data_IF_734792169356
#
_entry.id   IF_734792169356
#
_cell.length_a   1.000
_cell.length_b   1.000
_cell.length_c   1.000
_cell.angle_alpha   90.00
_cell.angle_beta   90.00
_cell.angle_gamma   90.00
#
_symmetry.space_group_name_H-M   'P 1'
#
loop_
_entity.id
_entity.type
_entity.pdbx_description
1 polymer ?
#
# COMPACT_ATOMS: atom_id res chain seq x y z
N UNK A 1 -24.07 -10.00 27.98
CA UNK A 1 -22.26 -9.82 27.31
C UNK A 1 -21.20 -11.06 26.61
N UNK A 2 -21.82 -12.32 26.80
CA UNK A 2 -21.05 -13.00 25.73
C UNK A 2 -20.88 -13.16 24.54
N UNK A 3 -21.94 -12.25 23.96
CA UNK A 3 -22.37 -12.23 22.41
C UNK A 3 -21.28 -11.01 22.28
N UNK A 4 -21.21 -9.75 23.04
CA UNK A 4 -19.96 -8.73 22.71
C UNK A 4 -18.96 -9.39 23.13
N UNK A 5 -18.46 -10.06 24.00
CA UNK A 5 -17.04 -10.85 24.16
C UNK A 5 -16.60 -11.71 23.10
N UNK A 6 -17.65 -12.25 22.31
CA UNK A 6 -16.74 -13.39 21.76
C UNK A 6 -16.69 -12.45 19.58
N UNK A 7 -17.56 -11.01 20.09
CA UNK A 7 -17.60 -10.14 19.02
C UNK A 7 -16.04 -9.59 19.19
N UNK A 8 -15.66 -9.17 20.15
CA UNK A 8 -14.13 -8.30 20.40
C UNK A 8 -13.02 -9.83 20.40
N UNK A 9 -13.18 -10.71 20.37
CA UNK A 9 -11.90 -11.47 20.45
C UNK A 9 -12.05 -11.93 18.70
N UNK A 10 -13.21 -11.82 18.23
CA UNK A 10 -13.05 -11.83 16.56
C UNK A 10 -12.64 -11.35 16.34
N UNK A 11 -12.78 -10.08 16.64
CA UNK A 11 -11.99 -8.77 15.62
C UNK A 11 -10.68 -8.67 16.04
N UNK A 12 -10.11 -9.05 17.25
CA UNK A 12 -8.90 -8.89 18.00
C UNK A 12 -7.98 -10.08 16.95
N UNK A 13 -8.67 -10.94 16.93
CA UNK A 13 -7.97 -12.22 16.01
C UNK A 13 -8.18 -12.00 14.29
N UNK A 14 -9.18 -11.02 13.65
CA UNK A 14 -8.61 -10.96 12.62
C UNK A 14 -7.84 -9.46 12.21
N UNK A 15 -7.98 -8.35 13.79
CA UNK A 15 -6.87 -7.45 13.48
C UNK A 15 -5.29 -8.13 13.46
N UNK A 16 -4.91 -9.14 14.00
CA UNK A 16 -3.91 -9.54 14.28
C UNK A 16 -3.49 -10.18 12.99
N UNK A 17 -4.54 -10.99 12.17
CA UNK A 17 -4.14 -11.71 10.89
C UNK A 17 -3.98 -10.38 9.72
N UNK A 18 -4.47 -9.26 9.61
CA UNK A 18 -4.47 -8.24 8.72
C UNK A 18 -2.83 -7.44 9.29
N UNK A 19 -2.33 -7.61 9.77
CA UNK A 19 -1.14 -6.99 10.15
C UNK A 19 -0.08 -7.29 9.24
N UNK A 20 0.00 -8.93 8.81
CA UNK A 20 0.71 -9.82 7.79
C UNK A 20 -0.04 -8.83 6.24
N UNK A 21 -1.25 -9.54 6.38
CA UNK A 21 -1.98 -9.55 5.11
C UNK A 21 -1.86 -7.80 4.02
N UNK A 22 -2.29 -6.87 5.01
CA UNK A 22 -2.90 -5.69 4.64
C UNK A 22 -2.17 -4.33 4.51
N UNK A 23 -1.05 -4.12 5.80
CA UNK A 23 -0.43 -3.58 6.35
C UNK A 23 1.46 -3.89 5.98
N UNK A 24 1.78 -4.70 4.94
CA UNK A 24 2.88 -5.41 4.48
C UNK A 24 3.46 -4.23 3.73
N UNK A 25 2.80 -4.21 2.49
CA UNK A 25 3.24 -2.89 1.61
C UNK A 25 3.04 -1.30 2.07
N UNK A 26 2.65 -1.04 3.10
CA UNK A 26 2.80 0.02 3.47
C UNK A 26 3.78 0.55 4.57
N UNK A 27 3.92 -0.72 5.13
CA UNK A 27 5.14 -0.91 6.02
C UNK A 27 6.65 -0.93 5.68
N UNK A 28 6.75 -1.11 4.38
CA UNK A 28 7.66 -1.00 3.58
C UNK A 28 8.47 -0.12 2.88
N UNK A 29 7.47 0.96 2.85
CA UNK A 29 7.59 2.71 2.44
C UNK A 29 8.99 3.30 2.78
N UNK A 30 9.23 2.87 3.93
CA UNK A 30 10.20 3.68 5.08
C UNK A 30 11.55 3.32 4.27
N UNK A 31 11.83 2.32 3.57
CA UNK A 31 13.14 1.94 3.02
C UNK A 31 13.53 2.57 1.61
N UNK A 32 12.46 3.12 1.14
CA UNK A 32 12.70 3.68 -0.23
C UNK A 32 12.36 5.21 -0.33
N UNK A 33 11.54 5.81 0.39
CA UNK A 33 10.57 7.10 0.62
C UNK A 33 11.63 8.45 0.39
N UNK A 34 12.22 8.29 1.27
CA UNK A 34 13.34 9.23 1.31
C UNK A 34 14.80 8.97 0.39
N UNK A 35 15.31 7.94 0.02
CA UNK A 35 16.35 7.56 -1.13
C UNK A 35 15.56 8.65 -1.90
N UNK A 36 13.86 8.31 -2.25
CA UNK A 36 12.89 8.46 -4.08
C UNK A 36 13.18 10.57 -3.56
N UNK A 37 13.00 10.69 -2.59
CA UNK A 37 12.56 12.38 -2.12
C UNK A 37 13.50 13.05 -2.29
N UNK A 38 15.08 13.00 -1.96
CA UNK A 38 16.03 13.68 -1.89
C UNK A 38 16.81 13.00 -3.34
N UNK A 39 16.42 12.30 -4.58
CA UNK A 39 17.00 11.62 -5.63
C UNK A 39 17.12 12.76 -6.44
N UNK A 40 18.19 12.58 -7.80
CA UNK A 40 17.69 14.09 -8.54
C UNK A 40 19.12 15.11 -8.13
N UNK A 41 18.25 16.46 -8.59
CA UNK A 41 18.55 18.00 -8.17
C UNK A 41 18.35 17.89 -6.78
N UNK A 42 17.62 17.52 -5.96
CA UNK A 42 17.18 18.10 -4.23
C UNK A 42 18.69 17.27 -3.80
N UNK A 43 19.66 17.03 -4.43
CA UNK A 43 20.95 16.74 -3.93
C UNK A 43 21.78 17.93 -3.32
N UNK A 44 21.22 19.08 -4.12
CA UNK A 44 21.82 19.98 -3.98
C UNK A 44 21.51 20.85 -2.79
N UNK A 45 19.91 20.63 -2.03
CA UNK A 45 19.65 21.43 -1.11
C UNK A 45 20.17 20.52 0.55
N UNK A 46 20.96 21.04 1.05
CA UNK A 46 21.63 20.20 2.27
C UNK A 46 21.45 20.75 3.37
N UNK A 47 20.12 21.19 3.61
CA UNK A 47 19.76 22.64 5.26
C UNK A 47 19.09 21.40 5.69
N UNK A 48 18.67 21.39 7.22
CA UNK A 48 18.71 21.18 8.18
C UNK A 48 16.95 21.19 7.92
N UNK A 49 16.51 22.72 7.54
CA UNK A 49 15.02 22.94 7.51
C UNK A 49 14.18 21.42 6.13
N UNK A 50 15.22 21.92 4.85
CA UNK A 50 14.98 20.71 3.95
C UNK A 50 14.53 19.19 4.13
N UNK A 51 15.20 18.95 5.58
CA UNK A 51 14.83 17.64 5.82
C UNK A 51 13.47 17.99 6.99
N UNK A 52 13.37 18.67 7.78
CA UNK A 52 12.38 18.69 8.45
C UNK A 52 10.65 19.19 7.72
N UNK A 53 11.03 20.07 6.60
CA UNK A 53 10.05 20.45 5.41
C UNK A 53 9.76 18.82 5.07
N UNK A 54 10.75 18.25 4.48
CA UNK A 54 10.85 17.04 3.66
C UNK A 54 10.03 15.74 4.69
N UNK A 55 10.05 15.90 6.03
CA UNK A 55 9.50 14.98 7.07
C UNK A 55 7.70 15.71 7.74
N UNK A 56 7.50 16.83 7.60
CA UNK A 56 6.32 17.50 7.77
C UNK A 56 5.14 17.24 6.57
N UNK A 57 5.91 16.96 5.10
CA UNK A 57 4.71 16.99 3.81
C UNK A 57 4.77 15.39 4.17
N UNK A 58 5.71 14.47 4.28
CA UNK A 58 5.37 13.26 4.30
C UNK A 58 4.04 12.91 5.56
N UNK A 59 4.20 13.66 6.55
CA UNK A 59 3.25 13.49 7.53
C UNK A 59 2.50 14.07 7.37
N UNK A 60 2.03 15.24 6.79
CA UNK A 60 0.84 16.02 6.37
C UNK A 60 -0.06 14.68 5.11
N UNK A 61 1.20 14.37 4.28
CA UNK A 61 0.46 13.51 3.20
C UNK A 61 0.15 11.96 3.69
N UNK A 62 0.43 11.52 4.43
CA UNK A 62 0.37 10.25 5.26
C UNK A 62 -1.22 10.59 6.40
N UNK A 63 -0.68 11.51 6.70
CA UNK A 63 -2.34 11.70 8.11
C UNK A 63 -3.35 12.24 6.80
N UNK A 64 -3.40 13.15 5.66
CA UNK A 64 -4.52 13.08 4.85
C UNK A 64 -4.76 12.72 4.19
N UNK A 65 -4.01 11.38 3.32
CA UNK A 65 -4.29 10.54 2.43
C UNK A 65 -4.65 9.26 3.38
N UNK A 66 -3.66 8.66 3.99
CA UNK A 66 -3.95 7.34 4.68
C UNK A 66 -4.87 7.26 6.10
N UNK A 67 -4.57 8.41 6.84
CA UNK A 67 -5.46 8.17 7.68
C UNK A 67 -6.79 9.06 7.68
N UNK A 68 -7.23 10.05 6.99
CA UNK A 68 -8.50 10.91 7.01
C UNK A 68 -9.62 10.57 5.45
N UNK A 69 -8.40 10.79 4.54
CA UNK A 69 -9.43 9.85 2.94
C UNK A 69 -9.41 8.22 3.21
N UNK A 70 -8.41 7.31 3.70
CA UNK A 70 -9.43 5.73 3.77
C UNK A 70 -9.31 5.18 4.75
N UNK A 71 -8.52 5.18 5.90
CA UNK A 71 -9.17 4.50 6.96
C UNK A 71 -10.57 5.26 7.95
N UNK A 72 -10.67 6.82 7.63
CA UNK A 72 -11.88 7.14 8.44
C UNK A 72 -12.76 7.10 7.23
N UNK A 73 -12.78 7.38 5.66
CA UNK A 73 -13.94 7.90 5.14
C UNK A 73 -13.63 6.48 3.85
N UNK A 74 -12.88 6.45 3.60
CA UNK A 74 -13.29 5.44 2.75
C UNK A 74 -13.34 3.54 3.14
N UNK A 75 -12.88 2.96 3.92
CA UNK A 75 -12.86 2.47 4.83
C UNK A 75 -14.85 1.97 5.30
N UNK A 76 -15.16 3.29 5.23
CA UNK A 76 -16.81 3.15 5.44
C UNK A 76 -17.76 2.82 4.52
N UNK A 77 -16.58 3.29 3.23
CA UNK A 77 -17.76 2.65 2.60
C UNK A 77 -17.34 1.62 1.32
N UNK A 78 -18.00 0.64 2.47
CA UNK A 78 -17.58 -0.72 1.55
C UNK A 78 -19.20 -1.40 1.35
N UNK A 79 -19.34 -2.39 0.46
CA UNK A 79 -20.19 -2.84 -0.49
C UNK A 79 -20.38 -4.54 0.62
N UNK A 80 -21.32 -4.95 1.21
CA UNK A 80 -21.32 -6.05 1.86
C UNK A 80 -20.37 -6.85 2.27
N UNK A 81 -19.32 -5.33 2.89
CA UNK A 81 -17.81 -6.35 3.62
C UNK A 81 -16.72 -6.14 2.21
N UNK A 82 -17.12 -6.09 1.07
CA UNK A 82 -16.07 -5.91 -0.35
C UNK A 82 -15.86 -4.47 -0.42
N UNK A 83 -14.48 -4.43 -0.84
CA UNK A 83 -13.85 -2.63 -0.39
C UNK A 83 -12.92 -2.93 -1.95
N UNK A 84 -12.63 -1.78 -2.42
CA UNK A 84 -12.09 -1.23 -3.14
C UNK A 84 -12.92 -0.46 -4.32
N UNK A 85 -12.17 0.16 -5.45
CA UNK A 85 -12.95 0.74 -6.25
C UNK A 85 -13.65 0.62 -7.07
N UNK A 86 -14.60 -0.93 -7.26
CA UNK A 86 -15.10 -1.29 -7.65
C UNK A 86 -16.20 -1.64 -6.78
N UNK A 87 -15.99 -1.36 -5.65
CA UNK A 87 -17.16 -1.70 -4.69
C UNK A 87 -17.91 -0.43 -4.34
N UNK A 88 -16.83 0.80 -4.65
CA UNK A 88 -17.22 2.02 -4.83
C UNK A 88 -18.10 1.91 -5.47
N UNK A 89 -17.72 1.89 -6.78
CA UNK A 89 -18.77 1.78 -8.10
C UNK A 89 -20.34 0.79 -7.72
N UNK A 90 -20.34 -0.04 -7.48
CA UNK A 90 -21.31 -1.00 -6.86
C UNK A 90 -22.01 -0.05 -5.82
N UNK A 91 -21.86 0.49 -4.84
CA UNK A 91 -22.45 1.31 -4.14
C UNK A 91 -22.98 2.69 -4.77
N UNK A 92 -21.96 3.46 -5.86
CA UNK A 92 -22.86 4.01 -6.61
C UNK A 92 -23.92 3.74 -7.37
N UNK A 93 -23.69 2.55 -7.97
CA UNK A 93 -24.73 1.99 -8.78
C UNK A 93 -25.95 1.88 -7.85
N UNK A 94 -25.94 1.05 -6.80
CA UNK A 94 -26.82 0.35 -5.92
C UNK A 94 -27.85 1.88 -5.44
N UNK A 95 -27.15 2.61 -4.68
CA UNK A 95 -27.87 3.78 -3.72
C UNK A 95 -28.34 4.61 -5.50
N UNK A 96 -27.97 4.68 -6.83
CA UNK A 96 -28.32 5.62 -7.64
C UNK A 96 -29.31 4.42 -8.49
N UNK A 97 -29.64 3.57 -8.29
CA UNK A 97 -30.32 2.98 -9.30
C UNK A 97 -30.01 2.92 -10.46
N UNK A 98 -28.17 2.55 -10.31
CA UNK A 98 -27.70 2.34 -11.70
C UNK A 98 -27.44 1.73 -12.53
N UNK A 99 -27.51 1.18 -13.77
CA UNK A 99 -28.44 -0.46 -14.51
C UNK A 99 -26.84 0.26 -15.39
N UNK A 100 -26.13 -0.25 -16.00
CA UNK A 100 -25.04 -0.72 -17.42
C UNK A 100 -24.68 -2.17 -17.27
N UNK A 101 -24.70 -3.09 -16.27
CA UNK A 101 -23.96 -4.66 -16.71
C UNK A 101 -25.42 -5.51 -15.98
N UNK A 102 -25.75 -6.08 -17.24
CA UNK A 102 -26.73 -6.96 -17.30
C UNK A 102 -26.90 -8.17 -15.95
N UNK A 103 -25.87 -8.53 -15.68
CA UNK A 103 -26.04 -9.65 -15.24
C UNK A 103 -25.94 -9.25 -13.21
N UNK A 104 -25.95 -7.94 -12.90
CA UNK A 104 -26.46 -7.17 -11.91
C UNK A 104 -27.47 -7.70 -11.27
N UNK A 105 -28.40 -7.28 -12.19
CA UNK A 105 -30.36 -7.37 -12.01
C UNK A 105 -30.52 -8.57 -11.61
N UNK A 106 -29.82 -9.79 -12.00
CA UNK A 106 -30.57 -11.22 -11.32
C UNK A 106 -30.14 -10.79 -9.85
N UNK A 107 -29.22 -10.86 -9.39
CA UNK A 107 -28.40 -10.68 -7.77
C UNK A 107 -29.51 -10.06 -7.34
N UNK A 108 -29.14 -8.47 -7.37
CA UNK A 108 -30.14 -7.73 -6.63
C UNK A 108 -30.88 -7.75 -6.33
N UNK A 109 -31.70 -8.31 -7.54
CA UNK A 109 -33.41 -9.10 -7.15
C UNK A 109 -33.98 -9.84 -6.53
N UNK A 110 -33.10 -11.16 -6.62
CA UNK A 110 -33.04 -12.02 -5.70
C UNK A 110 -32.46 -11.34 -3.68
N UNK A 111 -31.85 -10.96 -3.89
CA UNK A 111 -31.08 -9.85 -2.38
C UNK A 111 -32.13 -9.35 -1.88
N UNK A 112 -33.22 -7.95 -2.59
CA UNK A 112 -33.76 -7.34 -2.35
C UNK A 112 -35.21 -8.29 -2.29
N UNK A 113 -35.67 -9.53 -2.70
CA UNK A 113 -36.75 -10.43 -1.98
C UNK A 113 -36.28 -11.00 -0.47
N UNK A 114 -35.07 -11.24 0.44
CA UNK A 114 -35.10 -11.48 1.62
C UNK A 114 -34.74 -10.31 2.42
N UNK A 115 -34.19 -9.03 2.49
CA UNK A 115 -34.60 -7.74 2.73
C UNK A 115 -36.07 -7.34 3.24
N UNK A 116 -35.95 -8.27 4.21
CA UNK A 116 -37.78 -7.50 5.13
C UNK A 116 -38.17 -6.89 4.77
N UNK A 117 -40.09 -6.70 4.04
CA UNK A 117 -40.74 -5.88 3.82
C UNK A 117 -41.36 -4.51 4.64
N UNK A 118 -40.45 -4.51 5.67
CA UNK A 118 -40.99 -3.76 6.81
C UNK A 118 -40.17 -2.38 7.01
N UNK A 119 -38.37 -2.11 6.04
CA UNK A 119 -37.78 -1.05 5.69
C UNK A 119 -37.73 -0.65 4.18
N UNK A 120 -39.13 -0.05 3.62
CA UNK A 120 -38.96 0.84 2.91
C UNK A 120 -39.28 2.06 2.96
N UNK A 121 -38.33 2.57 3.68
CA UNK A 121 -38.22 4.08 3.63
C UNK A 121 -38.21 4.98 2.22
N UNK A 122 -38.81 5.19 1.57
CA UNK A 122 -38.13 5.78 -0.17
C UNK A 122 -37.74 6.87 -0.15
N UNK A 123 -36.26 7.06 0.64
CA UNK A 123 -35.55 8.28 0.23
C UNK A 123 -35.88 8.62 -0.86
N UNK A 124 -36.10 9.83 -0.96
CA UNK A 124 -36.43 10.55 -2.64
C UNK A 124 -35.04 10.76 -3.31
N UNK A 125 -35.56 10.07 -4.62
CA UNK A 125 -34.22 10.46 -5.79
C UNK A 125 -33.59 11.93 -5.34
N UNK A 126 -32.25 11.83 -5.04
CA UNK A 126 -31.55 12.62 -4.89
C UNK A 126 -31.73 13.41 -6.04
N UNK A 127 -30.60 14.78 -6.63
CA UNK A 127 -30.89 15.40 -7.20
C UNK A 127 -29.76 14.75 -8.51
N UNK A 128 -29.05 14.20 -7.57
CA UNK A 128 -27.88 13.82 -8.72
C UNK A 128 -27.87 12.10 -9.55
N UNK A 129 -28.94 11.93 -9.30
CA UNK A 129 -29.88 10.26 -9.49
C UNK A 129 -30.55 11.06 -10.90
N UNK A 130 -30.83 12.31 -10.73
CA UNK A 130 -32.09 12.64 -11.82
C UNK A 130 -30.88 13.02 -13.32
N UNK A 131 -30.11 13.86 -12.73
CA UNK A 131 -29.13 14.07 -13.34
C UNK A 131 -28.26 13.07 -14.10
N UNK A 132 -27.47 11.67 -14.09
CA UNK A 132 -27.10 10.76 -14.27
C UNK A 132 -27.83 10.10 -14.97
N UNK A 133 -29.54 9.49 -14.63
CA UNK A 133 -29.84 8.91 -15.43
C UNK A 133 -30.23 9.23 -16.38
N UNK A 134 -30.32 10.67 -16.92
CA UNK A 134 -30.75 11.27 -18.33
C UNK A 134 -29.05 11.06 -19.37
N UNK A 135 -28.18 10.80 -18.69
CA UNK A 135 -26.62 11.09 -19.37
C UNK A 135 -25.67 9.74 -19.54
N UNK A 136 -26.15 9.00 -20.84
CA UNK A 136 -25.72 7.80 -21.21
C UNK A 136 -24.26 7.94 -20.85
N UNK A 137 -23.49 9.26 -21.51
CA UNK A 137 -21.94 10.00 -21.69
C UNK A 137 -21.52 9.68 -20.63
N UNK A 138 -22.41 10.27 -19.32
CA UNK A 138 -21.86 10.69 -17.82
C UNK A 138 -21.56 9.00 -17.36
N UNK A 139 -22.35 8.13 -17.59
CA UNK A 139 -22.71 6.82 -17.25
C UNK A 139 -20.59 5.72 -17.98
N UNK A 140 -20.73 6.03 -18.64
CA UNK A 140 -19.74 5.71 -19.75
C UNK A 140 -18.38 6.72 -18.88
N UNK A 141 -18.16 7.63 -18.77
CA UNK A 141 -16.83 8.46 -18.45
C UNK A 141 -16.68 7.40 -16.96
N UNK A 142 -17.80 7.35 -15.96
CA UNK A 142 -17.61 6.43 -14.91
C UNK A 142 -16.83 5.36 -15.05
N UNK A 143 -17.77 4.40 -15.74
CA UNK A 143 -17.28 3.40 -16.25
C UNK A 143 -15.53 3.48 -16.64
N UNK A 144 -15.42 4.15 -17.34
CA UNK A 144 -13.84 4.25 -17.82
C UNK A 144 -13.02 4.51 -16.70
N UNK A 145 -13.27 5.55 -15.69
CA UNK A 145 -12.86 5.99 -14.41
C UNK A 145 -12.54 5.19 -13.61
N UNK A 146 -13.50 4.24 -13.54
CA UNK A 146 -13.16 3.00 -12.82
C UNK A 146 -12.11 1.93 -13.12
N UNK A 147 -12.10 1.87 -14.30
CA UNK A 147 -11.31 0.71 -15.14
C UNK A 147 -10.08 1.55 -14.85
N UNK A 148 -9.84 2.90 -15.38
CA UNK A 148 -8.55 3.26 -14.91
C UNK A 148 -8.00 2.79 -13.57
N UNK A 149 -8.92 3.25 -12.85
CA UNK A 149 -8.46 2.98 -10.82
C UNK A 149 -7.63 1.66 -10.81
N UNK A 150 -8.87 0.70 -11.45
CA UNK A 150 -8.36 -0.50 -11.41
C UNK A 150 -6.93 -1.22 -12.22
N UNK A 151 -6.84 -0.54 -13.36
CA UNK A 151 -5.58 -0.42 -14.09
C UNK A 151 -4.56 0.14 -13.45
N UNK A 152 -4.43 1.21 -12.41
CA UNK A 152 -3.57 1.71 -11.42
C UNK A 152 -2.64 1.18 -10.37
N UNK A 153 -4.39 0.36 -9.75
CA UNK A 153 -3.89 -0.86 -9.11
C UNK A 153 -3.05 -1.57 -9.58
N UNK A 154 -3.45 -2.57 -10.31
CA UNK A 154 -2.64 -3.36 -11.10
C UNK A 154 -1.06 -2.49 -11.34
N UNK A 155 -0.94 -1.16 -11.89
CA UNK A 155 0.47 -0.86 -11.77
C UNK A 155 0.77 -1.18 -10.08
N UNK A 156 0.32 -1.14 -9.46
CA UNK A 156 0.78 -1.01 -7.97
C UNK A 156 1.10 -2.45 -7.44
N UNK A 157 0.47 -3.56 -8.18
CA UNK A 157 0.74 -5.34 -8.34
C UNK A 157 2.59 -5.13 -8.90
N UNK A 158 2.59 -4.37 -10.22
CA UNK A 158 3.74 -4.51 -10.88
C UNK A 158 4.88 -4.12 -10.47
N UNK A 159 4.59 -2.74 -9.80
CA UNK A 159 5.92 -1.67 -9.76
C UNK A 159 6.12 -2.15 -8.53
N UNK A 160 5.90 -2.41 -7.21
CA UNK A 160 6.35 -2.71 -5.96
C UNK A 160 7.11 -4.07 -5.61
N UNK A 161 6.70 -4.90 -5.81
CA UNK A 161 7.43 -6.14 -5.62
C UNK A 161 9.22 -5.60 -5.67
N UNK A 162 9.76 -5.37 -6.99
CA UNK A 162 10.68 -5.15 -7.11
C UNK A 162 11.45 -3.86 -6.49
N UNK A 163 10.81 -3.07 -6.50
CA UNK A 163 10.90 -2.07 -5.93
C UNK A 163 11.28 -2.04 -4.09
N UNK A 164 10.29 -3.01 -3.65
CA UNK A 164 10.21 -3.29 -2.16
C UNK A 164 11.89 -4.40 -1.92
N UNK A 165 11.60 -5.33 -2.76
CA UNK A 165 13.07 -6.69 -2.62
C UNK A 165 14.55 -5.68 -2.80
N UNK A 166 14.52 -5.07 -3.96
CA UNK A 166 15.60 -4.48 -4.06
C UNK A 166 15.73 -3.40 -2.77
N UNK A 167 14.76 -2.41 -2.49
CA UNK A 167 15.39 -1.56 -1.34
C UNK A 167 15.55 -2.75 0.05
N UNK A 168 15.30 -3.49 0.22
CA UNK A 168 15.78 -4.47 1.16
C UNK A 168 16.55 -5.27 1.09
N UNK A 169 17.54 -5.45 0.10
CA UNK A 169 18.72 -5.84 -0.75
C UNK A 169 19.70 -4.64 -0.31
N UNK A 170 19.63 -3.48 -0.66
CA UNK A 170 20.64 -2.66 -0.68
C UNK A 170 21.22 -2.24 0.34
N UNK A 171 20.93 -2.69 1.85
CA UNK A 171 21.18 -2.28 2.82
C UNK A 171 22.79 -3.25 2.76
N UNK A 172 22.62 -4.49 1.84
CA UNK A 172 24.42 -5.67 1.21
C UNK A 172 25.03 -4.75 1.38
N UNK A 173 25.04 -3.56 -0.42
CA UNK A 173 26.08 -2.70 -0.46
C UNK A 173 26.55 -1.71 0.36
N UNK A 174 26.00 -1.41 1.34
CA UNK A 174 26.47 -0.53 2.72
C UNK A 174 27.93 -1.46 3.55
N UNK A 175 27.69 -2.80 3.44
CA UNK A 175 28.38 -3.30 4.12
C UNK A 175 29.14 -4.20 3.59
N UNK A 176 29.24 -4.71 1.98
CA UNK A 176 30.20 -5.37 1.38
C UNK A 176 30.76 -4.56 0.51
N UNK A 177 31.17 -3.64 0.21
CA UNK A 177 31.65 -3.53 -0.71
C UNK A 177 32.48 -3.48 -1.78
N UNK A 178 32.47 -5.13 -1.55
CA UNK A 178 33.19 -5.79 -2.59
C UNK A 178 31.63 -6.58 -3.45
N UNK A 179 30.83 -5.88 -3.44
CA UNK A 179 29.58 -6.55 -3.96
C UNK A 179 29.22 -5.85 -5.39
N UNK A 180 29.38 -6.13 -6.71
CA UNK A 180 29.36 -5.39 -7.50
C UNK A 180 27.67 -5.26 -7.73
N UNK A 181 27.19 -3.58 -7.99
CA UNK A 181 25.34 -3.38 -7.94
C UNK A 181 24.85 -4.86 -9.10
N UNK A 182 25.60 -5.19 -10.54
CA UNK A 182 24.89 -6.58 -10.92
C UNK A 182 24.88 -7.56 -10.04
N UNK A 183 25.61 -8.11 -8.43
CA UNK A 183 25.09 -8.79 -8.26
C UNK A 183 24.01 -9.01 -6.95
N UNK A 184 24.00 -7.79 -6.27
CA UNK A 184 22.83 -7.40 -5.69
C UNK A 184 21.11 -7.11 -6.62
N UNK A 185 21.25 -6.97 -8.09
CA UNK A 185 20.35 -6.75 -8.59
C UNK A 185 20.06 -8.02 -9.02
N UNK A 186 20.80 -9.22 -9.33
CA UNK A 186 20.52 -10.41 -9.66
C UNK A 186 20.22 -11.06 -8.54
N UNK A 187 20.50 -10.99 -7.27
CA UNK A 187 19.86 -11.95 -6.21
C UNK A 187 18.33 -11.11 -6.09
N UNK A 188 17.61 -9.88 -6.50
CA UNK A 188 16.75 -9.37 -6.08
C UNK A 188 16.07 -9.99 -6.89
N UNK A 189 15.91 -10.21 -8.17
CA UNK A 189 15.53 -10.80 -9.62
C UNK A 189 15.37 -12.23 -9.02
N UNK A 190 16.13 -13.39 -8.80
CA UNK A 190 16.14 -14.53 -7.86
C UNK A 190 15.13 -14.77 -6.89
N UNK A 191 15.19 -13.76 -5.96
CA UNK A 191 13.83 -13.46 -4.85
C UNK A 191 12.78 -13.02 -5.28
N UNK A 192 12.85 -12.47 -6.31
CA UNK A 192 11.78 -12.01 -6.82
C UNK A 192 10.85 -13.56 -7.72
N UNK A 193 11.58 -14.27 -8.68
CA UNK A 193 10.93 -15.19 -9.14
C UNK A 193 10.95 -16.56 -8.50
N UNK A 194 11.35 -16.59 -6.91
CA UNK A 194 10.82 -17.31 -6.76
C UNK A 194 9.61 -17.07 -5.51
N UNK A 195 9.38 -15.94 -5.34
CA UNK A 195 8.48 -15.43 -4.18
C UNK A 195 6.97 -15.24 -5.42
N UNK A 196 6.82 -15.25 -7.09
CA UNK A 196 5.85 -15.26 -7.82
C UNK A 196 5.86 -16.95 -7.88
N UNK A 197 6.59 -17.69 -8.14
CA UNK A 197 6.80 -19.34 -8.45
C UNK A 197 6.14 -20.28 -6.85
N UNK A 198 6.53 -19.34 -5.78
CA UNK A 198 5.83 -19.69 -4.30
C UNK A 198 5.02 -19.96 -4.43
N UNK A 199 4.01 -18.56 -4.75
CA UNK A 199 2.47 -18.39 -5.36
C UNK A 199 1.67 -19.85 -5.46
N UNK A 200 1.89 -20.17 -6.24
CA UNK A 200 1.02 -21.58 -6.73
C UNK A 200 1.02 -22.51 -5.74
N UNK A 201 2.13 -22.98 -4.69
CA UNK A 201 2.11 -23.64 -3.29
C UNK A 201 1.00 -23.33 -2.74
N UNK A 202 0.44 -22.39 -2.59
CA UNK A 202 -0.83 -21.91 -1.79
C UNK A 202 -0.10 -21.16 -0.58
N UNK A 203 -0.10 -20.23 -0.43
CA UNK A 203 0.03 -18.96 0.50
C UNK A 203 -0.75 -19.56 1.99
N UNK A 204 -1.78 -20.58 2.01
CA UNK A 204 -2.63 -20.54 3.25
C UNK A 204 -1.56 -20.66 4.59
N UNK A 205 -0.55 -21.95 4.20
CA UNK A 205 0.64 -22.54 5.31
C UNK A 205 1.39 -21.06 5.95
N UNK A 206 1.73 -20.19 5.08
CA UNK A 206 2.84 -18.95 5.17
C UNK A 206 1.98 -17.97 5.74
N UNK A 207 0.74 -18.17 5.67
CA UNK A 207 0.26 -16.43 5.72
C UNK A 207 -0.03 -16.38 7.42
N UNK A 208 -0.06 -17.54 8.03
CA UNK A 208 0.22 -17.82 9.63
C UNK A 208 1.46 -16.94 10.12
N UNK A 209 2.24 -16.46 9.61
CA UNK A 209 3.35 -15.90 9.62
C UNK A 209 4.11 -15.11 9.39
N UNK A 210 3.16 -14.48 8.15
CA UNK A 210 3.15 -13.11 8.08
C UNK A 210 2.82 -11.60 8.96
N UNK A 211 1.75 -12.16 9.71
CA UNK A 211 1.45 -11.39 11.09
C UNK A 211 2.81 -10.82 11.88
N UNK A 212 3.26 -12.22 12.42
CA UNK A 212 3.86 -11.93 13.62
C UNK A 212 6.00 -10.97 13.16
N UNK A 213 5.66 -11.48 11.43
CA UNK A 213 6.64 -10.67 10.90
C UNK A 213 6.84 -9.12 10.75
N UNK A 214 5.43 -8.86 10.57
CA UNK A 214 4.89 -7.41 10.06
C UNK A 214 5.27 -6.24 11.35
N UNK A 215 4.71 -7.29 12.56
CA UNK A 215 4.62 -6.68 14.12
C UNK A 215 5.71 -6.66 14.79
N UNK A 216 6.39 -7.58 14.21
CA UNK A 216 8.07 -7.53 14.77
C UNK A 216 9.26 -6.12 13.87
N UNK A 217 8.66 -6.36 12.75
CA UNK A 217 9.31 -5.03 12.03
C UNK A 217 8.54 -3.82 12.04
N UNK A 218 7.16 -3.50 12.11
CA UNK A 218 6.69 -2.31 12.53
C UNK A 218 7.73 -1.98 13.84
N UNK A 219 7.87 -3.02 15.42
CA UNK A 219 8.23 -2.39 16.33
C UNK A 219 9.47 -1.96 15.91
N UNK A 220 10.37 -2.65 15.57
CA UNK A 220 11.89 -2.64 15.29
C UNK A 220 12.17 -1.33 14.28
N UNK A 221 11.44 -0.73 13.50
CA UNK A 221 11.38 0.54 12.59
C UNK A 221 10.95 1.67 13.95
N UNK A 222 9.94 1.63 14.54
CA UNK A 222 9.67 2.26 15.58
C UNK A 222 10.45 2.45 16.93
N UNK A 223 11.63 1.31 17.53
CA UNK A 223 12.31 1.52 18.20
C UNK A 223 13.90 2.04 17.44
N UNK A 224 14.12 2.07 16.14
CA UNK A 224 15.22 2.59 15.14
C UNK A 224 14.72 4.32 15.14
N UNK A 225 13.71 4.55 14.81
CA UNK A 225 12.82 5.71 14.41
C UNK A 225 13.30 6.54 15.94
N UNK A 226 12.65 6.20 17.09
CA UNK A 226 12.63 6.64 18.67
C UNK A 226 14.44 7.20 18.95
N UNK A 227 15.49 5.92 18.53
CA UNK A 227 16.66 5.83 18.87
C UNK A 227 17.17 7.22 17.92
N UNK A 228 17.28 7.40 16.82
CA UNK A 228 17.68 8.44 16.11
C UNK A 228 16.90 9.53 16.31
N UNK A 229 15.50 9.93 16.88
CA UNK A 229 14.92 10.98 17.06
C UNK A 229 15.75 11.82 18.28
N UNK A 230 16.34 10.55 19.58
CA UNK A 230 17.20 10.99 20.53
C UNK A 230 18.45 11.39 20.16
N UNK A 231 19.26 10.61 19.64
CA UNK A 231 20.77 10.17 18.95
C UNK A 231 20.93 11.79 17.92
N UNK A 232 20.35 11.89 17.45
CA UNK A 232 20.61 12.57 15.98
C UNK A 232 20.16 14.15 15.86
N UNK A 233 18.66 14.30 16.67
CA UNK A 233 18.28 15.44 16.20
C UNK A 233 16.73 15.54 17.35
N UNK A 234 16.22 15.91 18.47
CA UNK A 234 15.81 16.25 19.09
C UNK A 234 14.64 17.58 18.94
N UNK A 235 15.42 18.10 18.55
CA UNK A 235 14.49 19.61 17.84
C UNK A 235 13.24 18.77 16.65
N UNK A 236 13.40 17.88 16.04
CA UNK A 236 13.18 17.11 14.65
C UNK A 236 11.43 17.12 15.12
N UNK A 237 10.50 17.26 16.60
CA UNK A 237 9.42 17.36 16.78
C UNK A 237 8.74 18.68 15.90
N UNK A 238 8.95 19.77 16.09
CA UNK A 238 9.27 20.57 15.09
C UNK A 238 8.29 20.59 14.25
N UNK A 239 8.93 19.77 13.35
CA UNK A 239 8.44 19.77 12.21
C UNK A 239 6.90 18.73 11.59
N UNK A 240 6.04 18.66 12.81
CA UNK A 240 5.30 18.04 12.85
C UNK A 240 4.33 19.61 12.22
N UNK A 241 4.53 20.90 12.33
CA UNK A 241 4.00 21.65 12.28
C UNK A 241 3.97 21.97 10.55
N UNK A 242 2.61 21.97 9.51
CA UNK A 242 2.76 22.50 8.12
C UNK A 242 3.27 23.81 7.94
N UNK A 243 3.41 24.53 8.84
CA UNK A 243 4.93 25.57 8.65
C UNK A 243 6.17 25.25 7.91
N UNK A 244 6.62 24.24 7.91
CA UNK A 244 7.38 23.34 7.30
C UNK A 244 7.20 23.10 6.17
N UNK A 245 6.17 22.89 5.75
CA UNK A 245 5.72 22.70 4.22
C UNK A 245 6.22 23.40 3.20
N UNK A 246 5.89 24.80 3.84
CA UNK A 246 5.91 26.35 3.09
C UNK A 246 7.41 26.69 3.14
N UNK A 247 8.15 26.28 4.30
CA UNK A 247 9.55 26.58 4.07
C UNK A 247 10.11 25.38 3.01
N UNK A 248 9.59 24.40 2.94
CA UNK A 248 10.32 23.15 1.98
C UNK A 248 10.01 23.57 0.65
N UNK A 249 9.00 24.32 -0.13
CA UNK A 249 8.79 24.51 -1.23
C UNK A 249 9.23 26.10 -1.60
N UNK A 250 9.31 26.81 -0.23
CA UNK A 250 10.06 28.05 -0.27
C UNK A 250 11.75 27.97 -1.16
N UNK A 251 12.32 27.24 -0.41
CA UNK A 251 13.84 26.96 -0.42
C UNK A 251 14.42 26.20 -1.95
N UNK A 252 13.53 25.01 -2.23
CA UNK A 252 13.16 23.53 -3.36
C UNK A 252 12.84 24.14 -4.34
N UNK A 253 11.62 25.23 -4.43
CA UNK A 253 11.19 25.61 -5.39
C UNK A 253 10.67 24.67 -6.30
N UNK A 254 10.74 24.06 -7.92
CA UNK A 254 10.40 23.67 -8.50
C UNK A 254 10.55 22.20 -8.03
N UNK A 255 11.50 21.85 -7.89
CA UNK A 255 12.77 20.34 -8.03
C UNK A 255 11.25 20.03 -6.11
N UNK A 256 11.02 21.00 -5.58
CA UNK A 256 10.36 20.55 -3.82
C UNK A 256 8.65 19.85 -4.68
N UNK A 257 8.42 20.49 -6.12
CA UNK A 257 6.87 20.45 -6.80
C UNK A 257 7.19 18.91 -7.26
N UNK A 258 8.51 18.42 -7.72
CA UNK A 258 8.48 17.11 -8.63
C UNK A 258 8.89 15.62 -7.45
N UNK A 259 9.65 16.45 -6.36
CA UNK A 259 9.48 15.55 -5.44
C UNK A 259 8.41 14.97 -4.47
N UNK A 260 7.24 16.16 -4.49
CA UNK A 260 5.88 15.63 -3.98
C UNK A 260 5.46 13.99 -4.95
N UNK A 261 5.86 13.73 -6.15
CA UNK A 261 5.37 12.76 -6.88
C UNK A 261 6.07 11.79 -5.57
N UNK A 262 7.07 11.91 -5.20
CA UNK A 262 7.84 10.76 -4.54
C UNK A 262 7.64 10.67 -3.06
N UNK A 263 7.04 11.75 -2.44
CA UNK A 263 6.45 11.52 -1.32
C UNK A 263 5.53 10.66 -0.99
N UNK A 264 4.68 10.85 -2.75
CA UNK A 264 3.28 9.89 -2.43
C UNK A 264 3.75 8.08 -2.67
N UNK A 265 4.79 8.16 -2.66
CA UNK A 265 5.28 6.72 -2.19
C UNK A 265 5.28 5.96 -0.83
N UNK A 266 5.30 7.16 -0.23
CA UNK A 266 4.80 6.74 1.23
C UNK A 266 3.32 5.57 1.65
N UNK A 267 2.57 6.23 0.70
CA UNK A 267 0.49 6.45 0.81
C UNK A 267 0.25 4.58 -0.47
N UNK A 268 1.30 4.69 -1.42
CA UNK A 268 0.52 2.87 -1.79
C UNK A 268 0.23 2.35 -1.66
N UNK A 269 0.62 1.51 -0.36
CA UNK A 269 0.28 0.63 0.48
C UNK A 269 -1.60 0.71 0.70
N UNK A 270 -2.31 2.03 0.83
CA UNK A 270 -3.52 2.29 1.47
C UNK A 270 -4.71 2.08 0.25
N UNK A 271 -4.60 1.70 -0.60
CA UNK A 271 -5.51 1.37 -1.71
C UNK A 271 -5.37 -0.27 -1.67
N UNK A 272 -4.69 -1.06 -1.91
CA UNK A 272 -4.14 -2.61 -1.34
C UNK A 272 -5.05 -2.76 0.28
N UNK A 273 -4.67 -1.82 1.08
CA UNK A 273 -5.60 -2.16 2.40
C UNK A 273 -7.39 -1.83 2.09
N UNK A 274 -7.77 -0.76 1.22
CA UNK A 274 -9.24 -1.09 0.54
C UNK A 274 -9.91 -1.98 -0.38
N UNK A 275 -8.58 -2.46 -0.85
CA UNK A 275 -9.02 -3.95 -2.16
C UNK A 275 -9.01 -4.99 -0.93
N UNK A 276 -8.11 -5.25 0.05
CA UNK A 276 -8.67 -6.50 0.43
C UNK A 276 -9.71 -6.21 1.67
N UNK A 277 -10.58 -5.23 1.73
CA UNK A 277 -11.51 -5.58 2.93
C UNK A 277 -12.75 -6.86 2.95
N UNK A 278 -12.70 -7.04 1.57
CA UNK A 278 -13.61 -8.38 1.44
C UNK A 278 -13.03 -9.53 2.28
N UNK A 279 -11.68 -9.26 2.72
CA UNK A 279 -10.87 -10.18 3.87
C UNK A 279 -10.91 -9.95 5.13
N UNK A 280 -11.53 -8.74 5.46
CA UNK A 280 -10.78 -8.17 6.90
C UNK A 280 -11.89 -7.24 6.89
N UNK A 281 -12.62 -7.05 8.36
CA UNK A 281 -13.51 -6.08 8.70
C UNK A 281 -13.04 -5.03 9.03
N UNK A 282 -13.82 -3.71 8.33
CA UNK A 282 -12.94 -2.15 8.64
C UNK A 282 -12.71 -2.18 9.99
N UNK A 283 -13.70 -2.19 10.83
CA UNK A 283 -13.23 -1.66 11.87
C UNK A 283 -12.21 -2.41 12.55
N UNK A 284 -11.47 -3.69 12.60
CA UNK A 284 -10.41 -4.56 12.69
C UNK A 284 -9.51 -3.52 11.73
N UNK A 285 -9.26 -3.07 10.96
CA UNK A 285 -8.35 -2.11 10.08
C UNK A 285 -8.09 -0.83 10.77
N UNK A 286 -9.01 0.34 11.28
CA UNK A 286 -9.07 0.91 11.41
C UNK A 286 -8.44 0.89 13.32
N UNK A 287 -8.69 0.23 13.33
CA UNK A 287 -8.07 -0.12 14.92
C UNK A 287 -7.05 -0.50 15.21
N UNK A 288 -5.94 -1.41 13.81
CA UNK A 288 -4.85 -2.07 13.79
C UNK A 288 -3.82 -0.27 13.10
N UNK A 289 -5.07 0.10 12.27
CA UNK A 289 -4.10 1.40 11.68
C UNK A 289 -3.45 2.32 12.64
N UNK A 290 -4.78 2.85 13.17
CA UNK A 290 -4.57 3.91 13.89
C UNK A 290 -3.53 3.88 15.21
N UNK A 291 -4.17 2.54 16.25
CA UNK A 291 -3.81 2.47 17.18
C UNK A 291 -1.79 2.27 17.16
N UNK A 292 -1.60 1.57 16.27
CA UNK A 292 -0.59 0.65 15.73
C UNK A 292 0.36 1.23 14.57
N UNK A 293 0.01 1.12 13.59
CA UNK A 293 0.62 1.07 12.48
C UNK A 293 1.00 2.38 11.95
N UNK A 294 0.08 3.00 11.89
CA UNK A 294 0.46 4.96 11.97
C UNK A 294 1.39 5.64 12.67
N UNK A 295 1.51 5.01 14.48
CA UNK A 295 2.47 5.65 15.17
C UNK A 295 3.65 5.11 15.03
N UNK A 296 3.83 3.65 14.57
CA UNK A 296 4.71 3.08 14.25
C UNK A 296 5.54 4.29 12.89
N UNK A 297 5.10 3.98 11.62
CA UNK A 297 5.06 4.63 10.66
C UNK A 297 5.51 6.39 10.85
N UNK A 298 4.65 6.85 11.56
CA UNK A 298 5.57 8.29 11.55
C UNK A 298 6.55 8.30 12.46
N UNK A 299 6.63 7.79 13.51
CA UNK A 299 7.99 7.55 14.37
C UNK A 299 9.41 7.04 13.24
N UNK A 300 9.32 5.95 12.78
CA UNK A 300 9.94 6.25 11.67
C UNK A 300 10.37 7.03 10.96
N UNK A 301 9.26 7.90 10.34
CA UNK A 301 9.73 8.99 9.45
C UNK A 301 10.31 10.03 10.00
N UNK A 302 10.06 10.33 11.32
CA UNK A 302 10.38 11.14 12.46
C UNK A 302 11.99 10.92 12.58
N UNK A 303 12.12 9.56 12.98
CA UNK A 303 13.56 9.95 13.10
C UNK A 303 14.40 9.26 11.63
N UNK A 304 14.63 8.88 10.69
CA UNK A 304 14.90 9.01 9.16
C UNK A 304 14.84 10.77 9.28
N UNK A 305 14.20 11.27 9.26
CA UNK A 305 14.35 12.79 8.94
C UNK A 305 15.76 13.66 10.19
N UNK A 306 15.54 13.00 11.48
CA UNK A 306 16.09 13.64 12.25
C UNK A 306 18.10 13.01 11.67
N UNK A 307 18.03 11.89 10.97
CA UNK A 307 19.25 11.58 11.00
C UNK A 307 20.00 11.99 9.59
N UNK A 308 18.74 12.44 8.42
CA UNK A 308 19.19 12.37 7.44
C UNK A 308 19.54 14.65 8.13
N UNK A 309 19.07 14.89 8.63
CA UNK A 309 19.50 16.56 8.90
C UNK A 309 20.61 17.09 9.40
N UNK A 310 21.31 15.75 9.81
CA UNK A 310 23.20 15.64 10.48
C UNK A 310 23.77 14.77 9.14
N UNK A 311 23.09 14.04 8.49
CA UNK A 311 24.34 13.08 7.38
C UNK A 311 23.11 13.50 5.97
N UNK A 312 23.74 14.71 5.30
CA UNK A 312 23.12 14.24 4.24
C UNK A 312 23.94 13.15 2.88
N UNK A 313 25.60 13.21 3.48
CA UNK A 313 25.73 12.38 2.70
C UNK A 313 25.55 11.15 2.56
N UNK A 314 24.86 11.44 3.65
CA UNK A 314 23.92 9.13 3.96
C UNK A 314 22.85 9.14 3.45
N UNK A 315 22.44 10.43 2.43
CA UNK A 315 21.15 9.84 1.86
C UNK A 315 20.63 8.89 1.10
N UNK A 316 21.61 8.65 0.40
CA UNK A 316 21.33 7.61 -1.00
C UNK A 316 20.85 5.40 -0.43
N UNK A 317 21.28 5.35 1.18
CA UNK A 317 21.08 4.87 1.91
C UNK A 317 20.42 5.04 3.24
N UNK A 318 19.40 6.13 3.66
CA UNK A 318 19.03 6.46 4.58
C UNK A 318 18.48 6.00 5.66
N UNK A 319 17.95 5.27 4.49
CA UNK A 319 17.31 3.79 6.21
C UNK A 319 18.22 3.11 6.64
N UNK A 320 19.34 2.26 6.00
CA UNK A 320 20.10 1.47 6.67
C UNK A 320 21.64 2.08 7.51
N UNK A 321 21.93 3.10 6.80
CA UNK A 321 22.43 4.38 7.24
C UNK A 321 22.34 4.69 8.85
N UNK A 322 20.82 4.98 8.83
CA UNK A 322 20.29 4.93 10.16
C UNK A 322 20.16 4.05 11.10
N UNK A 323 21.17 2.97 11.07
CA UNK A 323 20.71 1.64 11.85
C UNK A 323 21.96 1.99 12.83
N UNK A 324 22.04 1.41 14.10
CA UNK A 324 23.44 1.30 14.63
C UNK A 324 23.68 0.07 14.44
N UNK A 325 25.19 0.05 14.36
CA UNK A 325 25.77 -1.29 14.04
C UNK A 325 25.48 -2.65 14.58
N UNK A 326 25.05 -2.25 15.69
CA UNK A 326 24.65 -3.49 16.35
C UNK A 326 23.56 -4.32 15.94
N UNK A 327 22.35 -3.66 15.57
CA UNK A 327 21.29 -3.92 15.35
C UNK A 327 21.15 -3.68 13.47
N UNK A 328 22.34 -3.64 12.88
CA UNK A 328 22.08 -3.35 11.24
C UNK A 328 21.42 -4.83 11.03
N UNK A 329 21.99 -5.76 11.14
CA UNK A 329 22.01 -7.78 10.84
C UNK A 329 20.95 -8.19 11.15
N UNK A 330 20.14 -8.22 12.24
CA UNK A 330 18.57 -8.15 13.03
C UNK A 330 17.65 -7.65 12.07
N UNK A 331 17.93 -5.94 11.69
CA UNK A 331 16.55 -5.43 10.90
C UNK A 331 17.16 -5.79 9.61
N UNK A 332 18.43 -5.64 8.92
CA UNK A 332 17.95 -6.34 7.60
C UNK A 332 17.34 -7.76 7.40
N UNK A 333 17.41 -8.39 7.76
CA UNK A 333 16.64 -9.72 8.00
C UNK A 333 15.59 -9.75 7.58
N UNK A 334 15.08 -8.70 8.88
CA UNK A 334 13.31 -8.06 9.04
C UNK A 334 12.76 -7.44 7.67
N UNK A 335 14.06 -6.70 7.22
CA UNK A 335 13.48 -5.96 6.26
C UNK A 335 13.05 -6.66 5.37
N UNK A 336 13.85 -8.02 4.47
CA UNK A 336 14.02 -8.71 4.00
C UNK A 336 13.02 -9.40 3.69
N UNK A 337 12.61 -9.96 5.03
CA UNK A 337 11.25 -10.92 5.27
C UNK A 337 10.00 -9.74 4.92
N UNK A 338 10.02 -8.48 5.39
CA UNK A 338 9.03 -7.98 5.21
C UNK A 338 8.58 -7.60 4.17
N UNK A 339 9.82 -6.90 3.11
CA UNK A 339 9.50 -6.98 1.69
C UNK A 339 8.93 -8.20 1.14
N UNK A 340 9.24 -9.49 1.30
CA UNK A 340 8.79 -10.66 0.99
C UNK A 340 7.05 -10.31 1.43
N UNK A 341 6.81 -10.43 2.40
CA UNK A 341 5.88 -10.07 2.62
C UNK A 341 4.94 -9.55 2.07
N UNK A 342 5.33 -7.64 2.18
CA UNK A 342 4.71 -6.50 1.31
C UNK A 342 4.15 -7.10 -0.20
N UNK A 343 5.40 -8.08 -0.58
CA UNK A 343 5.04 -7.89 -1.94
C UNK A 343 3.99 -8.93 -2.20
N UNK A 344 3.99 -10.22 -1.09
CA UNK A 344 2.56 -11.07 -1.25
C UNK A 344 1.24 -10.38 -1.10
N UNK A 345 1.19 -9.51 -0.52
CA UNK A 345 0.26 -8.31 -0.09
C UNK A 345 -0.49 -7.42 -1.40
N UNK A 346 0.28 -6.84 -2.42
CA UNK A 346 0.01 -6.22 -3.17
C UNK A 346 -0.05 -7.16 -4.47
N UNK A 347 0.78 -8.52 -4.72
CA UNK A 347 0.15 -9.86 -5.39
C UNK A 347 -1.28 -10.42 -4.96
N UNK A 348 -1.52 -10.45 -4.05
CA UNK A 348 -3.18 -10.87 -3.32
C UNK A 348 -3.84 -9.45 -3.99
N UNK A 349 -3.98 -8.77 -3.35
CA UNK A 349 -4.61 -7.29 -4.29
C UNK A 349 -4.82 -7.25 -5.11
N UNK A 350 -4.21 -7.26 -6.54
CA UNK A 350 -4.29 -7.61 -7.72
C UNK A 350 -5.01 -8.66 -7.85
N UNK A 351 -4.38 -9.91 -7.68
CA UNK A 351 -5.74 -10.79 -7.12
C UNK A 351 -7.11 -10.57 -7.50
N UNK A 352 -7.50 -9.63 -5.88
CA UNK A 352 -8.65 -9.36 -5.74
C UNK A 352 -9.69 -8.41 -6.61
N UNK A 353 -8.86 -7.37 -6.93
CA UNK A 353 -8.97 -6.17 -8.03
C UNK A 353 -9.30 -7.08 -9.30
N UNK A 354 -8.78 -7.93 -9.98
CA UNK A 354 -9.17 -8.65 -11.06
C UNK A 354 -10.01 -9.63 -11.19
N UNK A 355 -10.88 -9.97 -9.79
CA UNK A 355 -11.94 -10.97 -9.28
C UNK A 355 -13.23 -9.91 -9.76
N UNK A 356 -12.50 -8.74 -9.09
CA UNK A 356 -13.20 -7.87 -8.80
C UNK A 356 -14.28 -7.36 -10.51
N UNK A 357 -12.92 -7.18 -10.81
CA UNK A 357 -13.29 -6.61 -12.85
C UNK A 357 -14.01 -7.85 -13.56
N UNK A 358 -14.13 -8.54 -13.24
CA UNK A 358 -14.57 -10.49 -13.91
C UNK A 358 -16.01 -10.04 -13.50
N UNK A 359 -16.18 -10.20 -12.13
CA UNK A 359 -18.04 -9.98 -12.21
C UNK A 359 -18.83 -8.97 -12.34
N UNK A 360 -17.89 -7.93 -12.65
CA UNK A 360 -18.70 -6.88 -13.39
C UNK A 360 -18.54 -6.94 -15.12
N UNK A 361 -18.17 -8.38 -15.44
CA UNK A 361 -17.74 -8.66 -17.02
C UNK A 361 -16.96 -7.81 -18.14
N UNK A 362 -15.74 -7.46 -17.48
CA UNK A 362 -14.62 -6.29 -18.22
C UNK A 362 -13.78 -6.82 -18.40
N UNK A 363 -13.62 -8.30 -17.77
CA UNK A 363 -12.23 -8.81 -18.91
C UNK A 363 -12.95 -10.61 -19.21
N UNK A 364 -12.22 -11.09 -19.95
CA UNK A 364 -12.68 -12.73 -20.02
C UNK A 364 -12.38 -13.28 -19.28
N UNK A 365 -12.99 -14.44 -19.11
CA UNK A 365 -13.36 -15.37 -17.97
C UNK A 365 -12.45 -16.18 -18.19
N UNK A 366 -10.77 -15.99 -17.17
CA UNK A 366 -10.25 -16.60 -17.15
C UNK A 366 -10.52 -17.21 -15.92
N UNK A 367 -9.80 -18.54 -15.93
CA UNK A 367 -9.92 -20.17 -14.83
C UNK A 367 -10.07 -20.06 -13.77
N UNK A 368 -10.32 -18.76 -12.86
CA UNK A 368 -9.99 -18.82 -11.32
C UNK A 368 -10.11 -20.60 -10.76
N UNK A 369 -9.19 -20.91 -10.68
CA UNK A 369 -8.54 -22.22 -9.79
C UNK A 369 -9.37 -21.95 -8.29
N UNK A 370 -10.75 -22.27 -8.32
CA UNK A 370 -11.21 -22.53 -6.33
C UNK A 370 -10.90 -24.09 -6.12
N UNK A 371 -9.96 -24.18 -5.63
CA UNK A 371 -9.61 -25.27 -4.52
C UNK A 371 -10.60 -25.49 -3.27
N UNK A 372 -11.50 -26.20 -3.58
CA UNK A 372 -12.47 -26.63 -1.89
C UNK A 372 -11.60 -26.46 -0.63
N UNK A 373 -10.70 -26.96 -0.24
CA UNK A 373 -9.98 -26.31 0.98
C UNK A 373 -9.95 -24.72 0.97
N UNK A 374 -10.01 -24.08 0.55
CA UNK A 374 -8.83 -22.40 0.63
C UNK A 374 -10.10 -21.91 1.51
N UNK A 375 -9.83 -21.46 2.68
CA UNK A 375 -10.47 -20.60 3.70
C UNK A 375 -11.39 -19.35 2.74
N UNK A 376 -12.64 -19.20 3.04
CA UNK A 376 -13.18 -18.00 2.11
C UNK A 376 -12.30 -16.84 2.08
N UNK A 377 -11.94 -16.14 0.99
CA UNK A 377 -11.34 -15.19 0.86
C UNK A 377 -10.10 -14.82 -0.17
N UNK A 378 -9.30 -16.31 -0.35
CA UNK A 378 -8.28 -16.19 -0.87
C UNK A 378 -7.83 -16.83 -2.48
N UNK A 379 -8.01 -15.96 -3.23
CA UNK A 379 -8.14 -16.12 -5.04
C UNK A 379 -6.81 -16.04 -5.51
N UNK A 380 -6.17 -17.23 -6.00
CA UNK A 380 -4.83 -17.49 -6.98
C UNK A 380 -5.46 -17.39 -8.50
N UNK A 381 -4.73 -16.89 -9.16
CA UNK A 381 -5.26 -16.44 -10.69
C UNK A 381 -3.66 -16.92 -11.07
N UNK A 382 -3.26 -17.83 -11.83
CA UNK A 382 -2.29 -18.54 -12.18
C UNK A 382 -1.70 -17.54 -13.51
N UNK A 383 -2.28 -17.23 -14.28
CA UNK A 383 -2.26 -16.35 -15.59
C UNK A 383 -1.83 -14.98 -14.76
N UNK A 384 -2.49 -14.76 -14.18
CA UNK A 384 -2.40 -13.13 -13.72
C UNK A 384 -0.89 -12.62 -12.84
N UNK A 385 -1.01 -14.26 -11.93
CA UNK A 385 0.35 -14.25 -11.71
C UNK A 385 1.87 -14.47 -12.48
N UNK A 386 1.60 -14.71 -13.55
CA UNK A 386 2.91 -14.74 -14.84
C UNK A 386 2.64 -13.70 -15.74
N UNK A 387 1.41 -13.06 -15.58
CA UNK A 387 1.69 -12.16 -16.30
C UNK A 387 2.32 -10.54 -15.39
N UNK A 388 2.02 -10.68 -14.39
CA UNK A 388 2.25 -9.84 -13.31
C UNK A 388 3.94 -9.73 -12.94
N UNK A 389 4.53 -11.15 -12.77
CA UNK A 389 6.02 -11.92 -12.84
C UNK A 389 7.20 -11.23 -13.87
N UNK A 390 6.40 -11.40 -15.18
CA UNK A 390 7.15 -11.28 -16.82
C UNK A 390 7.06 -9.45 -16.40
N UNK A 391 5.92 -8.70 -16.18
CA UNK A 391 6.13 -7.40 -16.33
C UNK A 391 6.65 -6.76 -15.50
N UNK A 392 6.83 -7.17 -14.02
CA UNK A 392 7.74 -6.62 -12.95
C UNK A 392 9.06 -6.78 -13.29
N UNK A 393 9.50 -7.89 -14.45
CA UNK A 393 11.10 -8.59 -14.35
C UNK A 393 11.77 -7.19 -15.96
N UNK A 394 10.26 -7.31 -16.69
CA UNK A 394 10.68 -6.68 -17.92
C UNK A 394 10.85 -4.97 -17.51
N UNK A 395 10.17 -4.09 -16.65
CA UNK A 395 10.28 -2.98 -16.40
C UNK A 395 11.57 -2.50 -15.51
N UNK A 396 11.98 -3.93 -14.78
CA UNK A 396 13.13 -4.22 -14.07
C UNK A 396 14.54 -4.17 -14.42
N UNK A 397 15.14 -4.93 -15.59
CA UNK A 397 15.73 -5.42 -15.52
C UNK A 397 16.11 -4.22 -16.92
N UNK A 398 15.62 -3.42 -17.46
CA UNK A 398 16.24 -2.30 -18.43
C UNK A 398 16.79 -1.37 -17.53
N UNK A 399 15.86 -1.08 -15.97
CA UNK A 399 16.19 0.26 -15.70
C UNK A 399 17.84 0.51 -14.37
N UNK A 400 18.28 -0.61 -14.69
CA UNK A 400 19.41 -0.72 -13.91
C UNK A 400 20.64 -1.25 -14.65
N UNK A 401 20.30 -1.64 -16.00
CA UNK A 401 21.28 -1.77 -17.24
C UNK A 401 21.52 -0.33 -17.76
N UNK A 402 23.17 0.29 -17.83
CA UNK A 402 23.18 1.74 -17.84
C UNK A 402 22.69 2.69 -18.82
N UNK A 403 21.86 1.81 -20.00
CA UNK A 403 21.03 2.53 -21.30
C UNK A 403 19.85 3.10 -20.98
N UNK A 404 19.33 2.66 -20.06
CA UNK A 404 17.95 3.76 -19.72
C UNK A 404 17.67 5.00 -18.69
N UNK A 405 18.76 4.81 -17.94
CA UNK A 405 18.79 6.45 -16.85
C UNK A 405 18.03 7.77 -16.84
N UNK A 406 17.40 7.90 -18.15
CA UNK A 406 16.89 9.17 -18.60
C UNK A 406 15.49 8.55 -18.86
N UNK A 407 14.66 7.90 -18.37
CA UNK A 407 13.47 7.85 -18.76
C UNK A 407 12.48 7.90 -17.10
N UNK A 408 13.04 8.29 -16.08
CA UNK A 408 12.00 8.76 -14.62
C UNK A 408 12.91 10.21 -14.66
#
# INVERSE_FOLDING_TARGET
MSQYRNRDEHVRQLAYRSFGMVFGSLSTSPLYVYRSVFSGRMHQFQTEDVAFGAFSLIFWTFTIMALLKHVMFMLSADDHGEGGTFALYSLLCRHAKFSLLPNYQAVDEELSKYQNPCQSTAIAPSQLKRYLDKNKNFRTILLVVVLYGACMVMCIGILNPPISVLSSLDGLQLRVEQLSHRTVVGVACAVLVGQFALQHRGTYRVAFIFPPVVLVWLLSIAGIGIYNVIHWNPRIYRAFSPHYIYLYFQQTGKEGWLSLGNVFLAITGTEVMFADLGNFTAASLRVAFICFVYQCLVLQYLGQAAFISKNFYAVPASFYASIPELMFWPVFIMASLAAIVASQSVISGAFSTVKQCQALGCLPRVKVVRKLRWIHGHVYVAEINWILMVSSLALWVPQHNSYWKCVW
#
